data_IF_495840070626
#
_entry.id   IF_495840070626
#
_cell.length_a   1.000
_cell.length_b   1.000
_cell.length_c   1.000
_cell.angle_alpha   90.00
_cell.angle_beta   90.00
_cell.angle_gamma   90.00
#
_symmetry.space_group_name_H-M   'P 1'
#
loop_
_entity.id
_entity.type
_entity.pdbx_description
1 polymer ?
#
# COMPACT_ATOMS: atom_id res chain seq x y z
N UNK A 1 -38.52 -9.66 -30.31
CA UNK A 1 -37.64 -9.58 -30.30
C UNK A 1 -36.82 -8.90 -29.63
N UNK A 2 -35.90 -8.87 -29.27
CA UNK A 2 -35.37 -8.63 -28.87
C UNK A 2 -34.22 -8.47 -28.03
N UNK A 3 -33.16 -8.06 -27.94
CA UNK A 3 -32.23 -7.99 -27.94
C UNK A 3 -31.79 -7.22 -27.04
N UNK A 4 -31.56 -7.49 -27.14
CA UNK A 4 -30.42 -7.68 -25.71
C UNK A 4 -29.89 -6.40 -25.02
N UNK A 5 -30.49 -5.67 -24.65
CA UNK A 5 -30.33 -4.63 -24.07
C UNK A 5 -28.76 -4.30 -23.51
N UNK A 6 -28.82 -5.17 -22.73
CA UNK A 6 -27.35 -6.02 -21.77
C UNK A 6 -26.42 -5.73 -22.94
N UNK A 7 -26.00 -6.07 -24.41
CA UNK A 7 -25.32 -5.23 -25.05
C UNK A 7 -24.67 -4.10 -25.31
N UNK A 8 -25.57 -3.25 -24.54
CA UNK A 8 -25.40 -1.93 -24.56
C UNK A 8 -24.79 -1.00 -23.69
N UNK A 9 -24.95 -2.46 -22.17
CA UNK A 9 -23.93 -2.37 -21.08
C UNK A 9 -22.95 -2.13 -21.05
N UNK A 10 -21.87 -2.53 -22.58
CA UNK A 10 -20.34 -2.76 -22.88
C UNK A 10 -19.70 -1.52 -22.12
N UNK A 11 -18.74 -1.90 -22.27
CA UNK A 11 -17.41 -0.37 -22.21
C UNK A 11 -17.54 -0.04 -23.58
N UNK A 12 -17.38 1.38 -23.52
CA UNK A 12 -17.90 1.98 -24.97
C UNK A 12 -15.86 2.35 -25.37
N UNK A 13 -16.29 2.21 -26.91
CA UNK A 13 -14.85 1.82 -27.45
C UNK A 13 -14.56 3.67 -27.85
N UNK A 14 -13.24 3.96 -27.70
CA UNK A 14 -12.88 4.93 -28.21
C UNK A 14 -12.79 5.83 -26.93
N UNK A 15 -13.18 5.67 -25.94
CA UNK A 15 -12.29 6.49 -24.35
C UNK A 15 -12.26 5.70 -23.81
N UNK A 16 -11.63 6.18 -22.75
CA UNK A 16 -11.03 5.72 -21.32
C UNK A 16 -11.47 5.91 -20.01
N UNK A 17 -12.57 4.80 -19.35
CA UNK A 17 -12.92 4.63 -18.00
C UNK A 17 -11.52 4.89 -16.95
N UNK A 18 -11.57 5.50 -16.15
CA UNK A 18 -10.43 4.80 -15.31
C UNK A 18 -10.96 5.30 -13.95
N UNK A 19 -11.22 4.13 -12.86
CA UNK A 19 -11.05 3.90 -11.57
C UNK A 19 -10.22 4.00 -10.97
N UNK A 20 -10.34 4.84 -9.71
CA UNK A 20 -9.12 4.94 -8.40
C UNK A 20 -10.04 5.45 -7.46
N UNK A 21 -9.67 5.17 -6.01
CA UNK A 21 -9.96 5.54 -5.19
C UNK A 21 -10.16 6.67 -4.58
N UNK A 22 -10.94 7.36 -3.84
CA UNK A 22 -10.97 8.49 -3.56
C UNK A 22 -10.16 9.16 -2.64
N UNK A 23 -9.52 8.69 -1.66
CA UNK A 23 -8.09 9.06 -0.59
C UNK A 23 -6.98 9.52 -1.66
N UNK A 24 -7.08 8.80 -2.95
CA UNK A 24 -5.96 9.12 -3.59
C UNK A 24 -5.47 10.12 -4.64
N UNK A 25 -4.87 10.37 -5.44
CA UNK A 25 -4.63 11.69 -6.33
C UNK A 25 -5.47 11.88 -7.44
N UNK A 26 -6.66 11.25 -7.39
CA UNK A 26 -7.74 11.51 -8.42
C UNK A 26 -7.70 12.64 -9.27
N UNK A 27 -7.34 14.01 -8.84
CA UNK A 27 -7.44 15.32 -9.53
C UNK A 27 -6.27 15.65 -10.00
N UNK A 28 -5.27 15.10 -9.78
CA UNK A 28 -3.91 14.56 -10.75
C UNK A 28 -3.80 13.75 -11.39
N UNK A 29 -4.40 12.40 -11.51
CA UNK A 29 -4.51 11.71 -12.63
C UNK A 29 -5.33 12.44 -13.58
N UNK A 30 -6.94 12.69 -13.25
CA UNK A 30 -7.62 13.65 -14.27
C UNK A 30 -7.09 14.49 -15.11
N UNK A 31 -6.25 15.38 -14.46
CA UNK A 31 -5.12 16.59 -15.09
C UNK A 31 -3.98 15.91 -16.36
N UNK A 32 -3.79 14.66 -15.65
CA UNK A 32 -3.07 13.74 -16.49
C UNK A 32 -4.19 13.38 -17.95
N UNK A 33 -5.36 13.06 -17.64
CA UNK A 33 -6.31 12.56 -18.67
C UNK A 33 -6.60 13.40 -19.49
N UNK A 34 -6.90 15.04 -19.09
CA UNK A 34 -6.60 15.84 -19.97
C UNK A 34 -5.66 16.02 -20.90
N UNK A 35 -4.50 15.42 -20.26
CA UNK A 35 -3.27 16.05 -21.34
C UNK A 35 -3.06 14.83 -22.29
N UNK A 36 -3.50 13.97 -22.22
CA UNK A 36 -3.94 12.96 -22.73
C UNK A 36 -4.58 12.85 -24.34
N UNK A 37 -5.76 13.34 -23.41
CA UNK A 37 -6.92 14.08 -24.59
C UNK A 37 -6.44 15.21 -25.36
N UNK A 38 -5.31 15.56 -24.96
CA UNK A 38 -5.35 16.73 -25.89
C UNK A 38 -4.03 16.29 -27.03
N UNK A 39 -3.13 15.21 -26.62
CA UNK A 39 -2.44 14.80 -27.18
C UNK A 39 -2.47 13.63 -28.01
N UNK A 40 -3.96 13.32 -27.86
CA UNK A 40 -4.29 11.97 -28.59
C UNK A 40 -5.77 11.88 -29.12
N UNK A 41 -6.34 12.77 -28.83
CA UNK A 41 -8.09 12.86 -29.04
C UNK A 41 -8.80 11.89 -28.23
N UNK A 42 -8.19 11.48 -27.33
CA UNK A 42 -8.83 10.57 -26.89
C UNK A 42 -9.82 10.97 -25.15
N UNK A 43 -11.22 10.90 -25.02
CA UNK A 43 -11.42 11.25 -23.89
C UNK A 43 -11.08 10.38 -22.50
N UNK A 44 -10.67 10.78 -21.46
CA UNK A 44 -10.81 10.13 -20.35
C UNK A 44 -11.25 10.87 -18.95
N UNK A 45 -11.96 10.13 -18.30
CA UNK A 45 -13.14 9.99 -17.49
C UNK A 45 -12.49 9.25 -16.55
N UNK A 46 -11.70 10.46 -15.34
CA UNK A 46 -11.49 9.55 -14.28
C UNK A 46 -12.37 9.75 -12.93
N UNK A 47 -13.02 8.50 -12.66
CA UNK A 47 -14.19 7.98 -11.57
C UNK A 47 -13.63 7.45 -10.00
N UNK A 48 -14.46 7.92 -9.25
CA UNK A 48 -13.73 7.39 -7.83
C UNK A 48 -15.30 6.36 -7.16
N UNK A 49 -15.85 5.71 -7.42
CA UNK A 49 -17.03 4.84 -6.66
C UNK A 49 -16.63 4.67 -5.63
N UNK A 50 -17.64 4.42 -4.66
CA UNK A 50 -17.56 4.01 -3.22
C UNK A 50 -16.95 2.63 -3.41
N UNK A 51 -16.09 2.05 -2.14
CA UNK A 51 -16.01 0.47 -2.72
C UNK A 51 -15.59 -0.02 -4.03
N UNK A 52 -14.74 0.76 -4.64
CA UNK A 52 -14.89 0.09 -6.14
C UNK A 52 -14.12 -1.53 -5.75
N UNK A 53 -13.06 -1.26 -4.92
CA UNK A 53 -12.27 -2.97 -5.54
C UNK A 53 -13.31 -4.03 -4.79
N UNK A 54 -14.77 -3.93 -4.79
CA UNK A 54 -15.62 -5.12 -4.60
C UNK A 54 -16.63 -4.59 -5.89
N UNK A 55 -16.95 -3.76 -6.18
CA UNK A 55 -17.63 -3.63 -7.53
C UNK A 55 -16.94 -3.94 -8.67
N UNK A 56 -15.91 -3.48 -8.68
CA UNK A 56 -14.83 -4.27 -10.12
C UNK A 56 -14.95 -5.91 -10.27
N UNK A 57 -15.16 -6.29 -9.62
CA UNK A 57 -15.21 -8.24 -9.75
C UNK A 57 -16.46 -7.75 -10.63
N UNK A 58 -17.57 -7.78 -9.71
CA UNK A 58 -18.87 -7.57 -9.94
C UNK A 58 -19.22 -7.07 -11.57
N UNK A 59 -18.48 -6.10 -11.82
CA UNK A 59 -18.96 -5.42 -13.31
C UNK A 59 -18.55 -5.79 -14.10
N UNK A 60 -16.95 -6.24 -14.26
CA UNK A 60 -16.05 -7.01 -15.04
C UNK A 60 -16.64 -7.74 -15.34
N UNK A 61 -17.20 -8.98 -14.37
CA UNK A 61 -17.71 -10.40 -14.73
C UNK A 61 -18.51 -10.35 -15.93
N UNK A 62 -18.83 -9.37 -16.20
CA UNK A 62 -20.39 -9.20 -17.44
C UNK A 62 -19.83 -8.79 -18.30
N UNK A 63 -18.79 -8.02 -18.32
CA UNK A 63 -18.04 -7.22 -19.47
C UNK A 63 -18.31 -5.86 -19.62
N UNK A 64 -18.16 -5.03 -18.23
CA UNK A 64 -18.77 -3.86 -17.99
C UNK A 64 -17.74 -3.48 -16.98
N UNK A 65 -17.53 -2.02 -16.39
CA UNK A 65 -16.76 -1.56 -15.86
C UNK A 65 -16.01 -0.62 -16.13
N UNK A 66 -14.98 -0.20 -15.95
CA UNK A 66 -14.11 0.76 -15.99
C UNK A 66 -13.17 0.25 -17.22
N UNK A 67 -12.28 1.19 -18.07
CA UNK A 67 -11.00 0.41 -18.58
C UNK A 67 -9.29 0.13 -17.61
N UNK A 68 -9.68 0.89 -17.03
CA UNK A 68 -8.38 0.74 -15.88
C UNK A 68 -8.64 1.05 -14.51
N UNK A 69 -8.26 0.11 -13.63
CA UNK A 69 -8.44 0.25 -12.61
C UNK A 69 -7.28 0.26 -12.04
N UNK A 70 -6.76 1.36 -11.15
CA UNK A 70 -6.13 1.96 -9.73
C UNK A 70 -6.43 0.66 -8.49
N UNK A 71 -5.22 -0.08 -7.93
CA UNK A 71 -5.54 -0.19 -6.93
C UNK A 71 -4.18 -0.95 -6.48
N UNK A 72 -4.10 -1.10 -4.58
CA UNK A 72 -3.07 -1.99 -4.35
C UNK A 72 -3.01 -3.22 -4.90
N UNK A 73 -1.85 -3.77 -5.14
CA UNK A 73 -1.31 -4.80 -6.19
C UNK A 73 -2.41 -6.05 -5.35
N UNK A 74 -2.33 -6.17 -3.94
CA UNK A 74 -2.66 -7.33 -3.42
C UNK A 74 -4.03 -7.54 -3.55
N UNK A 75 -5.00 -7.07 -4.13
CA UNK A 75 -6.19 -7.34 -5.02
C UNK A 75 -6.15 -7.85 -6.44
N UNK A 76 -5.19 -7.78 -6.72
CA UNK A 76 -4.90 -7.91 -8.72
C UNK A 76 -4.69 -9.80 -9.03
N UNK A 77 -4.03 -9.92 -8.12
CA UNK A 77 -4.38 -11.90 -7.76
C UNK A 77 -5.31 -12.40 -8.09
N UNK A 78 -6.54 -11.83 -7.20
CA UNK A 78 -7.80 -12.47 -7.35
C UNK A 78 -8.41 -12.09 -8.34
N UNK A 79 -8.64 -10.69 -9.23
CA UNK A 79 -9.04 -10.35 -10.31
C UNK A 79 -8.50 -11.16 -11.37
N UNK A 80 -7.17 -11.64 -11.56
CA UNK A 80 -6.51 -12.06 -12.48
C UNK A 80 -6.64 -13.42 -12.64
N UNK A 81 -6.89 -14.07 -11.47
CA UNK A 81 -7.64 -15.62 -11.46
C UNK A 81 -8.86 -15.83 -11.95
N UNK A 82 -9.88 -14.78 -11.67
CA UNK A 82 -11.27 -14.63 -12.34
C UNK A 82 -11.09 -14.37 -13.50
N UNK A 83 -9.83 -13.96 -14.50
CA UNK A 83 -9.98 -13.60 -15.90
C UNK A 83 -10.18 -12.07 -16.16
N UNK A 84 -10.66 -11.21 -15.11
CA UNK A 84 -10.29 -10.16 -15.45
C UNK A 84 -9.94 -8.93 -15.66
N UNK A 85 -8.31 -9.25 -15.79
CA UNK A 85 -7.57 -8.47 -16.11
C UNK A 85 -6.74 -8.78 -17.47
N UNK A 86 -6.47 -7.91 -18.17
CA UNK A 86 -5.54 -8.14 -19.62
C UNK A 86 -4.31 -8.16 -19.10
N UNK A 87 -3.46 -9.17 -19.40
CA UNK A 87 -1.94 -9.21 -19.52
C UNK A 87 -1.54 -8.18 -20.39
N UNK A 88 -0.73 -7.40 -19.71
CA UNK A 88 0.59 -6.31 -20.27
C UNK A 88 1.35 -6.93 -20.89
N UNK A 89 2.08 -6.74 -21.76
CA UNK A 89 3.65 -6.78 -22.54
C UNK A 89 4.40 -5.53 -22.86
N UNK A 90 5.16 -4.89 -21.47
CA UNK A 90 5.49 -3.96 -21.55
C UNK A 90 7.30 -4.23 -21.95
N UNK A 91 7.91 -3.47 -23.05
CA UNK A 91 9.30 -3.99 -23.41
C UNK A 91 10.00 -3.62 -22.31
N UNK A 92 11.27 -4.31 -23.09
CA UNK A 92 12.54 -3.81 -21.70
C UNK A 92 13.10 -2.43 -21.36
N UNK A 93 12.99 -1.73 -22.42
CA UNK A 93 13.16 0.02 -21.59
C UNK A 93 12.15 0.44 -20.85
N UNK A 94 10.65 0.41 -21.39
CA UNK A 94 9.86 0.37 -20.20
C UNK A 94 10.05 -0.50 -18.49
N UNK A 95 10.41 -1.03 -18.49
CA UNK A 95 10.39 -2.50 -17.61
C UNK A 95 11.56 -1.57 -16.59
N UNK A 96 12.70 -1.68 -16.87
CA UNK A 96 13.83 -1.24 -16.73
C UNK A 96 13.68 0.48 -15.96
N UNK A 97 12.82 0.88 -16.67
CA UNK A 97 12.51 2.31 -15.88
C UNK A 97 11.81 2.05 -14.20
N UNK A 98 11.42 0.54 -13.97
CA UNK A 98 11.17 0.60 -12.76
C UNK A 98 11.30 -0.37 -11.78
N UNK A 99 11.61 0.25 -10.12
CA UNK A 99 12.01 -1.47 -9.86
C UNK A 99 11.65 -3.10 -9.66
N UNK A 100 12.60 -3.65 -10.22
CA UNK A 100 12.18 -4.91 -10.52
C UNK A 100 11.13 -5.34 -8.94
N UNK A 101 11.18 -5.06 -8.10
CA UNK A 101 10.48 -5.73 -7.53
C UNK A 101 9.09 -5.43 -6.90
N UNK A 102 8.30 -3.85 -7.89
CA UNK A 102 6.87 -3.56 -8.55
C UNK A 102 6.49 -4.05 -9.77
N UNK A 103 7.24 -5.13 -10.46
CA UNK A 103 7.05 -6.24 -11.52
C UNK A 103 6.73 -7.19 -10.84
N UNK A 104 6.84 -7.76 -10.27
CA UNK A 104 6.96 -8.69 -9.11
C UNK A 104 5.89 -8.92 -8.46
N UNK A 105 5.37 -7.63 -7.53
CA UNK A 105 4.10 -7.10 -7.55
C UNK A 105 3.38 -7.46 -7.71
N UNK A 106 2.70 -7.14 -9.54
CA UNK A 106 2.38 -7.35 -10.20
C UNK A 106 2.11 -8.41 -11.46
N UNK A 107 2.96 -9.65 -10.89
CA UNK A 107 2.89 -10.91 -11.90
C UNK A 107 1.96 -12.18 -10.87
N UNK A 108 1.38 -12.58 -12.05
CA UNK A 108 0.36 -13.60 -11.68
C UNK A 108 0.37 -15.19 -12.78
N UNK A 109 0.75 -16.01 -11.94
CA UNK A 109 1.49 -17.42 -12.78
C UNK A 109 2.23 -16.76 -14.16
N UNK A 110 3.35 -15.98 -13.60
CA UNK A 110 4.36 -16.04 -14.87
C UNK A 110 3.89 -14.77 -15.54
N UNK A 111 2.51 -13.74 -15.71
CA UNK A 111 2.58 -12.72 -16.12
C UNK A 111 2.12 -11.88 -15.93
N UNK A 112 2.22 -10.32 -16.59
CA UNK A 112 2.12 -9.44 -15.41
C UNK A 112 0.98 -8.77 -16.13
N UNK A 113 0.29 -8.21 -15.38
CA UNK A 113 -0.90 -7.94 -14.53
C UNK A 113 -1.43 -6.54 -14.68
N UNK A 114 -0.83 -5.93 -14.45
CA UNK A 114 -0.52 -4.61 -14.02
C UNK A 114 0.55 -3.90 -14.57
N UNK A 115 0.59 -2.49 -14.32
CA UNK A 115 1.66 -1.57 -14.65
C UNK A 115 2.04 -0.68 -13.36
N UNK A 116 3.01 -0.96 -12.55
CA UNK A 116 3.20 -0.43 -11.24
C UNK A 116 3.29 1.00 -11.30
N UNK A 117 2.67 1.77 -10.75
CA UNK A 117 2.58 3.38 -10.47
C UNK A 117 2.92 4.32 -8.99
N UNK A 118 3.21 3.50 -8.11
CA UNK A 118 3.54 4.52 -6.80
C UNK A 118 3.84 3.10 -5.50
N UNK A 119 4.47 3.33 -4.61
CA UNK A 119 5.44 2.83 -3.76
C UNK A 119 4.75 2.93 -2.36
N UNK A 120 4.21 2.23 -1.50
CA UNK A 120 3.69 2.76 -0.27
C UNK A 120 4.00 1.63 0.61
N UNK A 121 5.14 2.41 1.63
CA UNK A 121 5.20 1.50 2.69
C UNK A 121 5.14 2.52 4.67
N UNK A 122 5.24 1.70 5.24
CA UNK A 122 5.32 2.23 6.86
C UNK A 122 6.50 2.30 7.05
N UNK A 123 6.66 3.98 7.85
CA UNK A 123 8.16 4.51 8.26
C UNK A 123 7.93 4.25 9.54
N UNK A 124 9.69 4.91 10.02
CA UNK A 124 9.56 5.81 11.34
C UNK A 124 9.90 7.10 11.53
N UNK A 125 8.12 7.65 12.08
CA UNK A 125 8.35 8.95 12.15
C UNK A 125 8.85 9.21 13.46
N UNK A 126 9.99 10.71 13.29
CA UNK A 126 10.46 11.30 14.90
C UNK A 126 10.23 12.33 14.76
N UNK A 127 10.45 12.99 16.51
CA UNK A 127 10.05 14.06 16.29
C UNK A 127 11.91 14.66 16.65
N UNK A 128 12.42 15.31 15.96
CA UNK A 128 13.75 15.79 16.04
C UNK A 128 13.93 16.88 17.47
N UNK A 129 13.32 17.22 18.04
CA UNK A 129 13.52 18.31 18.81
C UNK A 129 13.30 17.26 20.93
N UNK A 130 12.58 15.69 20.44
CA UNK A 130 12.44 15.01 21.51
C UNK A 130 13.42 14.07 21.15
N UNK A 131 13.69 13.25 19.89
CA UNK A 131 14.91 12.65 19.75
C UNK A 131 15.37 12.98 18.56
N UNK A 132 16.72 14.01 18.83
CA UNK A 132 17.28 14.01 17.18
C UNK A 132 18.08 13.00 16.43
N UNK A 133 18.07 11.73 16.94
CA UNK A 133 18.68 10.51 16.70
C UNK A 133 18.27 9.37 17.25
N UNK A 134 17.34 9.04 15.98
CA UNK A 134 16.27 8.23 16.57
C UNK A 134 16.98 6.73 16.50
N UNK A 135 16.34 5.77 17.27
CA UNK A 135 16.75 4.35 17.49
C UNK A 135 16.88 3.76 16.75
N UNK A 136 18.02 3.03 16.06
CA UNK A 136 18.15 1.73 14.89
C UNK A 136 18.05 0.62 15.27
N UNK A 137 17.16 -0.08 16.35
CA UNK A 137 17.07 -0.43 16.92
C UNK A 137 15.58 -1.04 18.39
N UNK A 138 14.94 -1.58 17.64
CA UNK A 138 13.57 -1.90 18.14
C UNK A 138 14.13 -1.94 19.99
N UNK A 139 15.04 -2.68 20.53
CA UNK A 139 16.03 -3.15 21.46
C UNK A 139 16.23 -1.91 22.59
N UNK A 140 16.21 -0.58 21.57
CA UNK A 140 16.82 0.57 22.29
C UNK A 140 15.28 0.91 22.84
N UNK A 141 14.25 0.79 22.75
CA UNK A 141 13.29 2.05 22.57
C UNK A 141 12.68 1.68 24.37
N UNK A 142 13.04 0.48 24.68
CA UNK A 142 12.50 1.15 26.41
C UNK A 142 13.53 1.81 27.36
N UNK A 143 14.47 1.77 27.16
CA UNK A 143 15.24 2.31 27.66
C UNK A 143 15.13 3.90 27.40
N UNK A 144 14.97 4.21 25.84
CA UNK A 144 14.54 5.77 25.46
C UNK A 144 13.23 5.98 26.22
N UNK A 145 12.41 5.30 26.05
CA UNK A 145 10.73 5.47 26.93
C UNK A 145 11.17 5.70 28.24
N UNK A 146 11.77 5.08 28.93
CA UNK A 146 12.13 5.26 30.43
C UNK A 146 12.93 6.32 30.55
N UNK A 147 13.70 7.52 29.83
CA UNK A 147 14.00 8.54 29.80
C UNK A 147 13.19 9.86 29.21
N UNK A 148 12.30 9.69 28.55
CA UNK A 148 11.14 10.06 27.95
C UNK A 148 10.08 10.53 29.38
N UNK A 149 9.83 9.16 29.92
CA UNK A 149 8.73 9.72 30.73
C UNK A 149 9.27 10.45 31.84
N UNK A 150 10.24 10.33 32.22
CA UNK A 150 10.88 11.36 32.73
C UNK A 150 10.84 13.00 32.85
N UNK A 151 10.63 13.00 31.20
CA UNK A 151 9.89 14.44 30.95
C UNK A 151 8.69 14.38 30.62
N UNK A 152 7.52 13.70 31.40
CA UNK A 152 6.17 13.51 30.44
C UNK A 152 6.18 13.12 29.44
N UNK A 153 6.89 12.52 28.26
CA UNK A 153 7.00 12.13 27.62
C UNK A 153 7.10 10.46 27.20
N UNK A 154 6.39 10.31 25.87
CA UNK A 154 6.60 8.42 25.69
C UNK A 154 7.59 8.98 24.13
N UNK A 155 8.20 7.19 24.37
CA UNK A 155 9.36 7.34 23.15
C UNK A 155 8.02 7.11 22.00
N UNK A 156 7.51 6.01 21.51
CA UNK A 156 6.34 5.37 20.80
C UNK A 156 5.26 5.33 20.81
N UNK A 157 4.48 5.46 19.95
CA UNK A 157 2.88 4.97 19.87
C UNK A 157 2.45 4.70 18.43
N UNK A 158 1.81 3.92 18.14
CA UNK A 158 1.82 3.70 16.76
C UNK A 158 0.16 2.63 16.79
N UNK A 159 -0.37 2.39 15.86
CA UNK A 159 -1.81 2.02 15.71
C UNK A 159 -1.59 0.33 16.52
N UNK A 160 -1.40 -0.60 17.41
CA UNK A 160 -1.55 -1.45 17.25
C UNK A 160 -2.77 -2.36 17.49
N UNK A 161 -3.76 -1.75 16.71
CA UNK A 161 -5.13 -2.94 16.17
C UNK A 161 -4.86 -3.27 15.40
N UNK A 162 -4.39 -3.33 14.03
CA UNK A 162 -4.38 -3.42 12.91
C UNK A 162 -2.96 -4.64 12.65
N UNK A 163 -2.70 -5.30 12.12
CA UNK A 163 -2.00 -5.92 11.89
C UNK A 163 -1.06 -5.66 10.58
N UNK A 164 -0.95 -4.62 9.77
CA UNK A 164 -0.48 -3.86 8.84
C UNK A 164 0.26 -2.59 9.24
N UNK A 165 0.52 -2.84 10.69
CA UNK A 165 1.31 -1.53 11.51
C UNK A 165 2.53 -2.38 12.68
N UNK A 166 2.03 -4.09 13.24
CA UNK A 166 2.31 -4.65 13.97
C UNK A 166 3.64 -5.91 13.08
N UNK A 167 3.08 -5.98 11.87
CA UNK A 167 3.51 -6.93 10.83
C UNK A 167 5.07 -6.97 10.77
N UNK A 168 5.88 -5.35 10.72
CA UNK A 168 6.96 -4.79 10.48
C UNK A 168 7.98 -5.34 11.66
N UNK A 169 7.70 -5.73 12.43
CA UNK A 169 7.99 -5.99 14.13
C UNK A 169 8.49 -7.88 13.53
N UNK A 170 6.77 -8.18 13.69
CA UNK A 170 6.41 -10.01 13.99
C UNK A 170 7.45 -10.39 12.73
N UNK A 171 7.77 -9.76 11.35
CA UNK A 171 8.15 -10.67 10.29
C UNK A 171 9.87 -10.14 10.21
N UNK A 172 10.19 -9.46 11.39
CA UNK A 172 11.59 -8.97 11.53
C UNK A 172 12.64 -10.13 11.18
N UNK A 173 12.46 -11.30 12.39
CA UNK A 173 13.34 -12.32 12.44
C UNK A 173 12.76 -13.84 12.00
N UNK A 174 12.01 -13.31 10.93
CA UNK A 174 11.55 -14.40 9.57
C UNK A 174 9.94 -14.93 9.75
N UNK A 175 9.09 -14.10 10.53
CA UNK A 175 7.92 -14.37 10.14
C UNK A 175 7.44 -13.93 8.61
N UNK A 176 6.23 -14.67 8.35
CA UNK A 176 5.77 -14.70 7.18
C UNK A 176 4.23 -15.06 7.22
N UNK A 177 3.47 -14.58 6.28
CA UNK A 177 1.81 -14.85 6.30
C UNK A 177 1.86 -15.68 5.48
N UNK A 178 2.62 -16.26 3.66
CA UNK A 178 2.49 -17.63 3.41
C UNK A 178 3.98 -17.94 2.18
N UNK A 179 4.42 -18.61 2.22
CA UNK A 179 5.38 -19.05 1.83
C UNK A 179 5.22 -19.09 0.68
N UNK A 180 6.65 -17.87 0.17
CA UNK A 180 6.61 -17.66 -1.61
C UNK A 180 8.10 -18.74 -2.35
N UNK A 181 7.46 -19.30 -3.48
CA UNK A 181 8.27 -20.26 -3.84
C UNK A 181 7.94 -20.71 -4.88
N UNK A 182 8.71 -20.66 -5.99
CA UNK A 182 8.73 -21.07 -7.21
C UNK A 182 7.94 -20.12 -8.05
N UNK A 183 8.15 -19.04 -7.61
CA UNK A 183 6.72 -17.57 -7.94
C UNK A 183 5.61 -18.11 -7.80
N UNK A 184 5.58 -18.76 -6.23
CA UNK A 184 3.33 -19.35 -6.48
C UNK A 184 3.55 -18.97 -4.64
N UNK A 185 2.68 -18.60 -3.98
CA UNK A 185 2.37 -18.63 -2.36
C UNK A 185 2.09 -20.07 -2.34
N UNK A 186 2.55 -21.07 -1.10
CA UNK A 186 2.15 -21.93 -0.66
C UNK A 186 1.00 -21.57 0.21
N UNK A 187 -0.10 -21.70 0.01
CA UNK A 187 -1.28 -21.61 1.06
C UNK A 187 -1.36 -22.26 2.38
N UNK A 188 -0.48 -23.56 2.50
CA UNK A 188 -0.17 -24.64 3.46
C UNK A 188 1.11 -23.93 4.17
N UNK A 189 1.84 -23.26 3.78
CA UNK A 189 2.78 -22.91 4.46
C UNK A 189 2.99 -21.38 4.89
N UNK A 190 2.28 -21.43 6.21
CA UNK A 190 1.69 -20.17 7.30
C UNK A 190 3.02 -20.00 8.05
N UNK A 191 3.60 -18.55 8.44
CA UNK A 191 4.62 -18.76 8.98
C UNK A 191 4.39 -17.40 10.22
N UNK A 192 3.33 -17.61 10.30
CA UNK A 192 2.93 -16.82 11.53
C UNK A 192 2.82 -17.22 12.75
N UNK A 193 3.14 -18.50 12.90
CA UNK A 193 3.52 -19.26 14.19
C UNK A 193 4.53 -19.58 13.87
N UNK A 194 6.04 -19.28 13.39
CA UNK A 194 7.00 -19.50 13.62
C UNK A 194 8.21 -18.94 14.57
N UNK A 195 9.10 -19.63 14.81
CA UNK A 195 9.84 -18.76 15.89
C UNK A 195 9.88 -17.53 15.69
N UNK A 196 10.32 -17.01 14.71
CA UNK A 196 10.72 -15.66 14.41
C UNK A 196 9.74 -14.68 14.43
N UNK A 197 8.32 -14.97 14.10
CA UNK A 197 7.60 -14.79 14.42
C UNK A 197 6.92 -14.31 16.01
N UNK A 198 6.98 -15.51 16.91
CA UNK A 198 6.59 -15.59 17.76
C UNK A 198 7.86 -14.44 18.92
N UNK A 199 9.28 -14.44 18.34
CA UNK A 199 9.82 -13.65 18.79
C UNK A 199 9.30 -12.04 18.73
N UNK A 200 9.15 -11.52 17.90
CA UNK A 200 8.91 -10.38 17.40
C UNK A 200 7.38 -9.60 18.20
N UNK A 201 6.45 -10.76 18.22
CA UNK A 201 5.15 -10.91 18.52
C UNK A 201 5.74 -10.69 20.35
N UNK A 202 6.44 -11.63 20.72
CA UNK A 202 7.13 -11.21 22.47
C UNK A 202 7.59 -10.08 23.08
N UNK A 203 8.41 -9.70 22.06
CA UNK A 203 8.41 -7.91 21.97
C UNK A 203 7.38 -6.96 22.34
N UNK A 204 6.26 -7.36 21.40
CA UNK A 204 5.46 -6.20 21.37
C UNK A 204 4.92 -6.43 23.04
N UNK A 205 4.47 -7.03 23.19
CA UNK A 205 3.82 -7.61 24.28
C UNK A 205 4.56 -7.42 25.61
N UNK A 206 5.90 -7.34 25.76
CA UNK A 206 6.68 -7.37 26.56
C UNK A 206 6.67 -5.28 26.18
N UNK A 207 6.68 -4.63 25.58
CA UNK A 207 6.77 -2.87 25.60
C UNK A 207 5.33 -2.91 25.94
N UNK A 208 4.42 -3.41 26.03
CA UNK A 208 2.94 -3.11 26.51
C UNK A 208 2.69 -3.83 28.14
N UNK A 209 3.52 -4.51 28.45
CA UNK A 209 3.39 -4.83 30.04
C UNK A 209 4.53 -4.50 30.93
N UNK A 210 5.22 -3.80 30.14
CA UNK A 210 6.45 -3.01 30.65
C UNK A 210 6.29 -1.57 30.72
N UNK A 211 4.79 -1.16 30.12
CA UNK A 211 4.67 -0.06 30.45
C UNK A 211 4.70 1.32 29.65
N UNK A 212 5.50 0.74 28.50
CA UNK A 212 6.26 1.68 27.39
C UNK A 212 5.47 1.78 26.25
N UNK A 213 4.13 1.29 26.26
CA UNK A 213 2.96 1.05 25.34
C UNK A 213 2.19 0.51 25.59
N UNK A 214 0.84 2.00 25.32
CA UNK A 214 -0.71 0.71 25.92
C UNK A 214 -1.40 0.43 24.47
N UNK A 215 -2.00 -1.22 25.30
CA UNK A 215 -2.38 -1.85 24.13
C UNK A 215 -3.68 -1.21 23.32
N UNK A 216 -4.34 -0.56 24.06
CA UNK A 216 -5.48 0.43 23.51
C UNK A 216 -5.44 1.38 22.59
N UNK A 217 -3.77 1.91 22.27
CA UNK A 217 -3.77 2.62 21.29
C UNK A 217 -4.05 2.19 20.12
N UNK A 218 -4.61 3.17 19.21
CA UNK A 218 -5.07 3.03 17.93
C UNK A 218 -4.80 3.69 16.57
N UNK A 219 -5.20 3.98 15.54
CA UNK A 219 -4.56 5.18 14.84
C UNK A 219 -4.92 6.76 15.12
N UNK A 220 -6.06 6.87 16.05
CA UNK A 220 -5.79 8.07 16.14
C UNK A 220 -5.66 8.88 17.45
N UNK A 221 -5.42 7.76 18.47
CA UNK A 221 -4.41 8.15 19.38
C UNK A 221 -3.12 8.43 19.44
N UNK A 222 -2.32 7.54 18.15
CA UNK A 222 -1.14 8.11 18.37
C UNK A 222 -1.19 9.16 17.11
N UNK A 223 -1.65 8.73 16.03
CA UNK A 223 -1.55 10.61 15.19
C UNK A 223 -1.93 11.56 16.41
N UNK A 224 -2.89 11.79 17.29
CA UNK A 224 -2.57 12.80 17.85
C UNK A 224 -1.64 13.57 18.96
N UNK A 225 -1.29 11.70 19.89
CA UNK A 225 0.06 12.46 20.30
C UNK A 225 1.30 12.66 19.64
N UNK A 226 1.69 12.23 18.96
CA UNK A 226 2.50 12.42 17.72
C UNK A 226 2.62 13.91 17.30
N UNK A 227 1.70 14.39 17.20
CA UNK A 227 1.28 15.85 16.48
C UNK A 227 1.11 16.70 17.49
N UNK A 228 0.77 16.24 18.94
CA UNK A 228 0.58 17.48 19.28
C UNK A 228 2.02 17.49 20.46
N UNK A 229 3.16 16.70 20.07
CA UNK A 229 4.30 16.28 20.65
C UNK A 229 4.59 15.42 22.21
N UNK A 230 3.66 14.99 22.33
CA UNK A 230 3.23 14.18 23.27
C UNK A 230 4.12 12.40 23.29
N UNK A 231 4.50 12.41 22.32
CA UNK A 231 5.12 11.33 22.04
C UNK A 231 6.49 11.48 20.74
N UNK A 232 7.98 10.77 21.26
CA UNK A 232 8.76 10.89 20.09
C UNK A 232 8.54 10.59 19.16
N UNK A 233 8.36 9.19 19.08
CA UNK A 233 7.65 8.58 17.62
C UNK A 233 6.55 8.24 17.27
N UNK A 234 6.66 7.57 15.87
CA UNK A 234 5.36 7.05 15.35
C UNK A 234 5.60 6.01 14.10
N UNK A 235 4.95 4.80 14.11
CA UNK A 235 4.89 4.46 12.73
C UNK A 235 3.66 4.53 11.99
N UNK A 236 4.10 4.85 10.40
CA UNK A 236 2.88 5.57 9.74
C UNK A 236 3.57 5.44 7.77
N UNK A 237 2.69 6.10 7.44
CA UNK A 237 2.94 6.32 5.76
C UNK A 237 2.92 7.44 5.29
N UNK A 238 3.16 7.64 4.40
CA UNK A 238 3.16 8.92 3.67
C UNK A 238 1.66 9.87 3.76
N UNK A 239 0.97 8.90 3.72
CA UNK A 239 -0.92 9.79 4.20
C UNK A 239 -1.20 10.66 5.04
N UNK A 240 -0.02 9.97 6.56
CA UNK A 240 -0.01 11.03 7.29
C UNK A 240 1.47 12.34 6.95
N UNK A 241 1.52 12.04 6.51
CA UNK A 241 2.35 13.79 6.51
C UNK A 241 2.13 15.13 6.59
N UNK A 242 0.65 15.01 5.81
CA UNK A 242 -0.24 17.12 5.83
C UNK A 242 -0.13 16.67 7.21
N UNK A 243 -0.60 15.89 7.81
CA UNK A 243 -1.48 16.28 9.12
C UNK A 243 -0.37 16.62 10.37
N UNK A 244 0.84 16.21 9.70
CA UNK A 244 2.38 16.22 10.62
C UNK A 244 2.50 18.02 10.28
N UNK A 245 2.65 17.83 9.21
CA UNK A 245 3.12 19.19 8.39
C UNK A 245 2.42 20.69 8.96
N UNK A 246 0.73 20.46 9.32
CA UNK A 246 -0.09 21.07 10.07
C UNK A 246 0.32 21.20 11.62
N UNK A 247 0.59 20.36 12.02
CA UNK A 247 0.81 20.44 13.62
C UNK A 247 1.89 21.15 13.58
N UNK A 248 3.06 21.49 12.57
CA UNK A 248 4.51 22.46 12.94
C UNK A 248 5.47 21.68 14.00
N UNK A 249 5.35 20.20 13.84
CA UNK A 249 6.35 19.27 14.82
C UNK A 249 8.01 19.07 13.51
N UNK A 250 8.42 19.81 14.26
CA UNK A 250 10.15 19.16 13.96
C UNK A 250 9.73 17.71 13.52
N UNK A 251 9.60 17.42 12.38
CA UNK A 251 9.65 15.33 12.32
C UNK A 251 10.55 14.94 11.14
N UNK A 252 11.09 14.03 11.07
CA UNK A 252 12.24 13.38 10.39
C UNK A 252 11.24 12.19 9.77
N UNK A 253 11.65 11.02 9.00
CA UNK A 253 10.91 10.10 8.47
C UNK A 253 12.76 9.38 8.35
N UNK A 254 12.38 8.42 8.74
CA UNK A 254 13.95 7.28 8.22
C UNK A 254 13.37 5.56 8.34
N UNK A 255 14.47 4.71 8.39
CA UNK A 255 13.82 3.58 8.63
C UNK A 255 13.37 2.84 9.78
N UNK A 256 12.45 1.79 9.76
CA UNK A 256 11.83 1.44 10.95
C UNK A 256 13.18 0.41 11.76
N UNK A 257 12.88 0.51 13.07
CA UNK A 257 14.27 -0.17 13.53
C UNK A 257 14.33 -1.97 13.25
N UNK A 258 15.62 -1.89 13.88
CA UNK A 258 16.10 -3.52 13.55
C UNK A 258 15.55 -4.09 14.70
N UNK A 259 15.03 -5.23 14.64
CA UNK A 259 14.94 -6.10 15.25
C UNK A 259 16.06 -7.60 15.77
N UNK A 260 16.63 -8.04 16.22
CA UNK A 260 18.00 -8.81 16.62
C UNK A 260 18.97 -8.82 15.68
N UNK A 261 19.27 -7.05 15.23
CA UNK A 261 20.30 -6.75 14.07
C UNK A 261 19.19 -7.31 12.68
N UNK A 262 17.92 -7.49 12.32
CA UNK A 262 17.25 -7.31 11.35
C UNK A 262 16.37 -6.50 10.89
N UNK A 263 16.59 -6.17 9.69
CA UNK A 263 15.66 -5.00 9.40
C UNK A 263 13.84 -5.84 9.54
N UNK A 264 13.34 -4.25 9.97
CA UNK A 264 11.63 -4.87 10.12
C UNK A 264 11.27 -4.73 8.90
N UNK A 265 10.39 -5.75 8.39
CA UNK A 265 9.68 -6.10 6.76
C UNK A 265 8.20 -5.54 6.90
N UNK A 266 8.05 -3.98 6.58
CA UNK A 266 7.02 -3.57 6.26
C UNK A 266 6.01 -4.43 5.23
N UNK A 267 4.65 -4.74 5.07
CA UNK A 267 3.86 -4.90 3.92
C UNK A 267 3.89 -3.81 3.09
N UNK A 268 4.45 -3.92 1.65
CA UNK A 268 4.45 -3.07 0.88
C UNK A 268 3.92 -3.05 -0.10
N UNK A 269 2.96 -1.76 -0.54
CA UNK A 269 1.62 -1.89 -1.37
C UNK A 269 2.00 -0.80 -2.44
N UNK A 270 2.41 -1.83 -3.58
CA UNK A 270 2.18 -1.23 -5.01
C UNK A 270 1.15 -0.61 -5.51
N UNK A 271 0.72 0.77 -5.87
CA UNK A 271 -0.50 1.21 -6.40
C UNK A 271 -0.20 0.93 -8.17
N UNK A 272 -1.12 0.35 -8.70
CA UNK A 272 -1.02 -0.51 -9.59
C UNK A 272 -1.91 -0.23 -10.70
N UNK A 273 -1.83 0.13 -11.89
CA UNK A 273 -2.64 0.00 -13.13
C UNK A 273 -3.17 -1.02 -13.87
N UNK A 274 -4.27 -1.75 -13.58
CA UNK A 274 -4.95 -2.62 -14.11
C UNK A 274 -5.53 -2.69 -15.28
N UNK A 275 -5.75 -3.28 -16.74
CA UNK A 275 -6.78 -3.39 -17.97
C UNK A 275 -7.66 -4.26 -17.29
N UNK A 276 -9.20 -3.61 -17.95
CA UNK A 276 -10.22 -4.57 -17.86
C UNK A 276 -10.11 -5.75 -19.11
N UNK A 277 -10.17 -7.20 -18.71
CA UNK A 277 -9.71 -7.93 -20.20
C UNK A 277 -10.87 -7.73 -20.89
N UNK A 278 -12.26 -6.83 -20.42
CA UNK A 278 -13.49 -6.80 -21.36
C UNK A 278 -13.39 -5.19 -22.41
N UNK A 279 -12.38 -3.97 -21.84
CA UNK A 279 -12.01 -3.26 -22.55
C UNK A 279 -11.77 -4.00 -23.63
N UNK A 280 -12.71 -2.98 -24.76
CA UNK A 280 -12.45 -3.30 -26.30
C UNK A 280 -10.95 -1.72 -26.83
N UNK A 281 -10.48 -1.06 -25.70
CA UNK A 281 -9.28 -0.18 -25.44
C UNK A 281 -8.86 -0.45 -24.86
N UNK A 282 -7.84 -1.63 -24.79
CA UNK A 282 -6.96 -2.06 -24.01
C UNK A 282 -5.19 -1.36 -24.82
N UNK A 283 -5.17 -1.24 -26.38
CA UNK A 283 -4.22 -0.83 -26.56
C UNK A 283 -4.03 0.57 -26.06
N UNK A 284 -5.10 1.57 -26.26
CA UNK A 284 -5.62 3.01 -25.63
C UNK A 284 -4.70 3.00 -24.24
N UNK A 285 -5.51 2.12 -23.39
CA UNK A 285 -5.06 1.65 -22.09
C UNK A 285 -3.57 1.88 -21.63
N UNK A 286 -3.51 0.18 -22.25
CA UNK A 286 -1.57 0.61 -21.97
C UNK A 286 -0.67 1.56 -22.49
N UNK A 287 -0.94 2.66 -23.60
CA UNK A 287 -0.25 3.28 -23.83
C UNK A 287 -0.56 4.92 -22.81
N UNK A 288 -1.86 4.55 -22.60
CA UNK A 288 -2.17 5.70 -21.30
C UNK A 288 -1.44 5.08 -20.33
N UNK A 289 -1.27 4.35 -19.53
CA UNK A 289 -1.00 3.80 -18.55
C UNK A 289 0.74 4.24 -18.46
N UNK A 290 1.30 4.28 -19.42
CA UNK A 290 2.76 3.91 -19.70
C UNK A 290 3.02 5.33 -19.74
N UNK A 291 2.27 6.53 -19.82
CA UNK A 291 2.27 8.25 -19.75
C UNK A 291 2.11 8.47 -18.89
N UNK A 292 1.50 7.41 -17.40
CA UNK A 292 1.00 8.41 -15.96
C UNK A 292 2.23 7.69 -15.40
#
# INVERSE_FOLDING_TARGET
MMFSASALAKIEEGKLVIWINGDKGYNGLAEVGKKFEKDTGIKVSVEHPDKLEEKFPQVAATGDGPDIIFWAHDRFGGYAQSGLLAEITPDKAFQDKLYPFTWDAVRYNGKLIAYPVAVEALSLIYNKDLVPNPPKTWEEIPALDKALKAKGKSALMFNLQEPYFTWPLIAADGGYAFKFENGKYDVKNVGVDSAGAKAGLTFLVDLIKNKHMNADTDYSIAEAAFNKGETAMTINGPWAWSNIDKSKVNYGVTLLPTFKGKPSKPFVGVLSAGINAASPNKELAKSSSKTT
#
